data_IF_103368867322
#
_entry.id   IF_103368867322
#
_cell.length_a   1.000
_cell.length_b   1.000
_cell.length_c   1.000
_cell.angle_alpha   90.00
_cell.angle_beta   90.00
_cell.angle_gamma   90.00
#
_symmetry.space_group_name_H-M   'P 1'
#
loop_
_entity.id
_entity.type
_entity.pdbx_description
1 polymer ?
#
# COMPACT_ATOMS: atom_id res chain seq x y z
N UNK A 1 -23.30 -8.96 -7.28
CA UNK A 1 -22.10 -8.71 -7.03
C UNK A 1 -21.57 -7.85 -5.96
N UNK A 2 -20.73 -8.15 -5.55
CA UNK A 2 -20.40 -7.22 -4.06
C UNK A 2 -19.56 -6.57 -4.43
N UNK A 3 -19.18 -5.32 -4.20
CA UNK A 3 -17.95 -4.33 -4.13
C UNK A 3 -17.10 -4.35 -2.83
N UNK A 4 -15.70 -4.03 -3.08
CA UNK A 4 -15.21 -4.21 -2.31
C UNK A 4 -14.77 -2.85 -1.50
N UNK A 5 -14.10 -2.13 -0.41
CA UNK A 5 -13.41 -1.08 -0.10
C UNK A 5 -12.55 -1.66 0.88
N UNK A 6 -11.75 -1.07 1.40
CA UNK A 6 -10.57 -1.21 2.30
C UNK A 6 -10.41 0.05 2.97
N UNK A 7 -10.30 -0.15 4.36
CA UNK A 7 -10.28 0.87 5.33
C UNK A 7 -9.21 0.34 5.74
N UNK A 8 -8.52 1.81 6.55
CA UNK A 8 -7.14 1.67 6.54
C UNK A 8 -7.25 2.53 8.12
N UNK A 9 -6.67 1.61 9.47
CA UNK A 9 -7.14 2.70 10.53
C UNK A 9 -5.68 3.54 10.67
N UNK A 10 -5.77 4.90 11.38
CA UNK A 10 -4.54 5.58 12.05
C UNK A 10 -4.87 6.24 12.57
N UNK A 11 -3.77 6.74 13.47
CA UNK A 11 -4.21 7.93 14.48
C UNK A 11 -4.40 9.56 13.79
N UNK A 12 -4.78 9.98 14.52
CA UNK A 12 -4.65 11.41 13.95
C UNK A 12 -3.79 12.42 13.90
N UNK A 13 -2.69 11.98 14.28
CA UNK A 13 -1.84 12.79 13.77
C UNK A 13 -1.21 12.39 12.54
N UNK A 14 -1.30 11.14 12.14
CA UNK A 14 -1.03 10.06 10.83
C UNK A 14 -2.09 10.38 9.15
N UNK A 15 -3.19 10.96 10.03
CA UNK A 15 -4.13 10.48 8.93
C UNK A 15 -3.56 11.58 7.97
N UNK A 16 -3.31 12.24 7.52
CA UNK A 16 -3.13 13.19 6.57
C UNK A 16 -2.20 12.69 5.60
N UNK A 17 -0.63 12.15 6.36
CA UNK A 17 0.00 11.74 5.78
C UNK A 17 -0.23 10.27 4.88
N UNK A 18 -1.46 9.65 5.99
CA UNK A 18 -1.12 8.41 5.14
C UNK A 18 -2.41 8.17 4.13
N UNK A 19 -3.89 9.29 4.21
CA UNK A 19 -4.61 9.77 3.22
C UNK A 19 -3.71 10.15 1.76
N UNK A 20 -2.66 10.81 1.80
CA UNK A 20 -1.47 11.25 0.98
C UNK A 20 -0.72 10.55 0.16
N UNK A 21 -0.22 10.07 1.04
CA UNK A 21 0.50 8.58 0.72
C UNK A 21 -0.10 7.70 -0.63
N UNK A 22 -1.21 7.47 -0.45
CA UNK A 22 -1.93 6.38 -0.76
C UNK A 22 -2.85 6.98 -1.79
N UNK A 23 -3.34 8.26 -1.79
CA UNK A 23 -3.80 9.16 -2.98
C UNK A 23 -2.86 9.11 -4.31
N UNK A 24 -1.66 9.57 -3.84
CA UNK A 24 -0.40 9.60 -4.65
C UNK A 24 0.25 8.21 -5.14
N UNK A 25 0.37 7.26 -4.29
CA UNK A 25 1.11 6.03 -4.92
C UNK A 25 0.06 5.19 -5.83
N UNK A 26 -1.29 5.15 -5.36
CA UNK A 26 -2.00 4.00 -6.49
C UNK A 26 -2.69 5.40 -7.68
N UNK A 27 -2.60 6.96 -7.45
CA UNK A 27 -3.24 7.67 -8.54
C UNK A 27 -4.81 7.90 -8.17
N UNK A 28 -4.70 7.52 -6.97
CA UNK A 28 -6.31 7.38 -6.87
C UNK A 28 -7.12 9.10 -6.16
N UNK A 29 -8.07 9.75 -6.78
CA UNK A 29 -8.94 10.68 -6.20
C UNK A 29 -9.41 10.87 -4.90
N UNK A 30 -8.95 11.91 -4.37
CA UNK A 30 -9.48 12.48 -2.89
C UNK A 30 -11.10 13.05 -3.15
N UNK A 31 -12.16 12.26 -2.71
CA UNK A 31 -13.23 12.58 -2.84
C UNK A 31 -13.88 13.23 -1.76
N UNK A 32 -13.34 12.79 -0.55
CA UNK A 32 -13.67 13.42 0.80
C UNK A 32 -12.35 13.16 1.40
N UNK A 33 -12.10 13.73 2.85
CA UNK A 33 -10.52 14.24 3.00
C UNK A 33 -10.49 12.45 3.67
N UNK A 34 -11.23 11.56 3.99
CA UNK A 34 -11.11 10.34 4.43
C UNK A 34 -11.25 9.17 3.11
N UNK A 35 -11.65 9.76 1.99
CA UNK A 35 -12.29 8.25 1.36
C UNK A 35 -11.41 8.66 -0.13
N UNK A 36 -10.96 7.96 -0.75
CA UNK A 36 -10.32 7.76 -2.45
C UNK A 36 -10.59 7.04 -2.99
N UNK A 37 -11.13 7.63 -4.23
CA UNK A 37 -11.47 6.35 -5.37
C UNK A 37 -10.97 6.13 -6.68
N UNK A 38 -10.96 5.20 -6.96
CA UNK A 38 -10.02 4.86 -8.50
C UNK A 38 -10.68 5.85 -9.20
N UNK A 39 -10.14 6.37 -10.36
CA UNK A 39 -10.80 7.66 -11.39
C UNK A 39 -11.35 6.48 -12.14
N UNK A 40 -10.66 5.23 -12.69
CA UNK A 40 -11.21 4.36 -13.68
C UNK A 40 -12.52 3.32 -13.19
N UNK A 41 -12.64 3.60 -11.66
CA UNK A 41 -13.51 2.66 -11.13
C UNK A 41 -12.97 0.99 -10.99
N UNK A 42 -11.67 0.75 -11.46
CA UNK A 42 -11.76 -0.35 -11.42
C UNK A 42 -11.22 -1.29 -10.41
N UNK A 43 -10.52 -0.79 -9.07
CA UNK A 43 -9.51 -1.07 -8.09
C UNK A 43 -10.54 -0.47 -6.89
N UNK A 44 -10.42 -1.71 -5.74
CA UNK A 44 -11.10 -1.13 -4.59
C UNK A 44 -11.21 0.17 -4.03
N UNK A 45 -12.10 0.75 -4.00
CA UNK A 45 -11.63 2.09 -2.99
C UNK A 45 -11.00 1.86 -1.62
N UNK A 46 -10.76 3.22 -1.33
CA UNK A 46 -9.72 3.22 0.34
C UNK A 46 -10.90 4.26 1.23
N UNK A 47 -10.63 3.68 2.42
CA UNK A 47 -10.97 4.83 3.21
C UNK A 47 -9.86 4.78 4.54
N UNK A 48 -10.24 6.17 5.04
CA UNK A 48 -9.45 6.48 6.59
C UNK A 48 -10.22 6.44 7.81
N UNK A 49 -9.84 5.58 8.79
CA UNK A 49 -10.97 5.91 10.00
C UNK A 49 -9.37 6.28 11.17
N UNK A 50 -9.95 7.44 11.72
CA UNK A 50 -8.87 8.20 13.10
C UNK A 50 -9.57 7.01 14.26
N UNK A 51 -8.39 6.46 14.66
CA UNK A 51 -8.53 5.18 15.85
C UNK A 51 -7.71 5.85 16.83
N UNK A 52 -8.04 5.94 17.87
CA UNK A 52 -7.19 6.41 19.61
C UNK A 52 -6.40 4.80 19.85
N UNK A 53 -6.34 4.02 19.18
CA UNK A 53 -4.72 2.70 19.40
C UNK A 53 -4.18 3.18 18.01
N UNK A 54 -3.15 3.16 19.01
CA UNK A 54 -1.42 3.12 18.79
C UNK A 54 -1.46 1.38 17.68
N UNK A 55 -0.90 1.78 16.41
CA UNK A 55 -0.54 0.23 15.28
C UNK A 55 0.79 -0.51 16.50
N UNK A 56 0.68 -1.54 17.09
CA UNK A 56 1.78 -1.96 17.79
C UNK A 56 2.03 -3.33 17.38
N UNK A 57 1.40 -4.21 16.57
CA UNK A 57 1.43 -5.41 15.81
C UNK A 57 1.46 -5.77 14.34
N UNK A 58 2.18 -6.27 13.82
CA UNK A 58 2.32 -6.65 12.63
C UNK A 58 0.59 -6.68 12.01
N UNK A 59 0.32 -5.74 10.84
CA UNK A 59 -1.20 -6.18 10.22
C UNK A 59 -1.23 -7.27 9.38
N UNK A 60 -2.27 -8.24 9.77
CA UNK A 60 -2.79 -9.49 9.28
C UNK A 60 -3.43 -9.96 8.29
N UNK A 61 -3.55 -8.68 7.49
CA UNK A 61 -3.44 -8.02 6.30
C UNK A 61 -2.83 -7.00 5.39
N UNK A 62 -2.41 -7.18 4.24
CA UNK A 62 -1.83 -6.77 3.38
C UNK A 62 -2.15 -6.10 1.97
N UNK A 63 -2.10 -5.02 2.06
CA UNK A 63 -1.65 -4.90 0.11
C UNK A 63 -0.60 -5.40 -0.57
N UNK A 64 -0.99 -5.96 -1.21
CA UNK A 64 0.48 -6.14 -2.47
C UNK A 64 0.22 -6.03 -4.09
N UNK A 65 1.15 -4.72 -4.25
CA UNK A 65 1.18 -3.90 -4.91
C UNK A 65 1.90 -4.72 -6.41
N UNK A 66 1.56 -5.58 -7.55
CA UNK A 66 2.67 -6.30 -8.13
C UNK A 66 2.76 -5.27 -9.59
N UNK A 67 3.86 -4.82 -9.38
CA UNK A 67 4.38 -4.12 -11.08
C UNK A 67 4.18 -5.46 -12.35
N UNK A 68 4.24 -4.93 -13.57
CA UNK A 68 4.19 -5.56 -14.53
C UNK A 68 5.37 -6.51 -15.13
N UNK A 69 6.78 -6.38 -14.72
CA UNK A 69 7.38 -7.17 -14.77
C UNK A 69 9.03 -6.56 -13.72
N UNK A 70 9.62 -7.56 -13.24
CA UNK A 70 10.69 -7.61 -12.44
C UNK A 70 11.25 -6.59 -12.25
N UNK A 71 12.00 -5.83 -14.01
CA UNK A 71 12.58 -4.48 -13.90
C UNK A 71 11.89 -3.53 -12.97
N UNK A 72 10.46 -3.63 -12.88
CA UNK A 72 10.03 -2.34 -12.34
C UNK A 72 9.83 -2.32 -11.28
N UNK A 73 10.39 -3.31 -10.28
CA UNK A 73 10.07 -3.44 -8.84
C UNK A 73 10.84 -2.30 -8.43
N UNK A 74 12.28 -2.35 -8.25
CA UNK A 74 13.16 -0.99 -7.94
C UNK A 74 12.57 0.10 -8.20
N UNK A 75 12.62 0.68 -9.43
CA UNK A 75 12.05 1.80 -9.44
C UNK A 75 10.70 2.16 -8.54
N UNK A 76 9.46 1.16 -8.81
CA UNK A 76 8.53 1.47 -8.15
C UNK A 76 8.55 1.40 -6.43
N UNK A 77 9.82 0.86 -5.99
CA UNK A 77 9.65 0.62 -4.51
C UNK A 77 10.55 2.18 -4.25
N UNK A 78 11.71 3.06 -5.14
CA UNK A 78 12.08 3.78 -4.96
C UNK A 78 11.14 5.30 -5.22
N UNK A 79 9.97 4.87 -5.96
CA UNK A 79 8.88 6.11 -6.12
C UNK A 79 8.57 6.65 -4.78
N UNK A 80 7.81 5.31 -3.93
CA UNK A 80 7.13 4.71 -3.03
C UNK A 80 7.89 5.46 -1.78
N UNK A 81 9.30 5.20 -1.49
CA UNK A 81 10.03 6.07 -0.54
C UNK A 81 10.19 7.46 -0.89
N UNK A 82 10.12 8.07 -1.87
CA UNK A 82 10.28 9.03 -2.24
C UNK A 82 8.51 9.73 -1.31
N UNK A 83 7.55 9.21 -1.76
CA UNK A 83 6.45 9.56 -1.82
C UNK A 83 6.29 9.35 0.06
N UNK A 84 7.15 8.68 1.03
CA UNK A 84 7.21 8.57 2.18
C UNK A 84 7.13 6.77 3.30
N UNK A 85 7.23 6.07 2.38
CA UNK A 85 7.21 4.65 2.66
C UNK A 85 8.39 4.22 3.30
N UNK A 86 8.78 3.46 3.82
CA UNK A 86 10.28 3.39 4.86
C UNK A 86 9.95 1.68 4.38
N UNK A 87 11.64 1.44 3.42
CA UNK A 87 11.38 -0.56 3.60
C UNK A 87 12.02 -1.26 4.66
N UNK A 88 11.40 -2.28 5.14
CA UNK A 88 11.11 -2.91 5.65
C UNK A 88 12.32 -4.44 5.25
N UNK A 89 11.93 -5.18 4.11
CA UNK A 89 12.77 -6.07 4.05
C UNK A 89 12.44 -6.51 1.96
N UNK A 90 13.27 -7.47 2.08
CA UNK A 90 13.49 -7.76 0.21
C UNK A 90 13.16 -9.15 0.30
N UNK A 91 12.42 -9.66 -0.04
CA UNK A 91 13.08 -11.00 -0.50
C UNK A 91 12.71 -11.29 -1.77
N UNK A 92 14.06 -12.31 -2.64
CA UNK A 92 14.19 -12.74 -3.58
C UNK A 92 14.37 -14.33 -3.94
N UNK A 93 13.41 -14.76 -3.90
CA UNK A 93 13.25 -16.52 -4.09
C UNK A 93 12.54 -17.21 -5.22
N UNK A 94 13.45 -17.67 -6.10
CA UNK A 94 12.55 -18.40 -6.98
C UNK A 94 12.88 -20.36 -6.74
N UNK A 95 11.36 -20.59 -6.18
CA UNK A 95 10.99 -21.69 -5.66
C UNK A 95 10.15 -22.83 -6.62
N UNK A 96 10.92 -23.92 -7.44
CA UNK A 96 9.69 -24.75 -8.08
C UNK A 96 9.59 -24.07 -9.36
N UNK A 97 10.26 -23.00 -9.89
CA UNK A 97 9.54 -22.30 -11.40
C UNK A 97 8.74 -21.24 -10.37
N UNK A 98 8.38 -20.60 -9.65
CA UNK A 98 7.87 -19.74 -8.87
C UNK A 98 9.00 -18.67 -8.54
N UNK A 99 8.94 -17.64 -9.35
CA UNK A 99 9.22 -16.39 -8.89
C UNK A 99 8.77 -15.52 -7.66
N UNK A 100 9.29 -15.25 -6.98
CA UNK A 100 8.82 -15.11 -5.23
C UNK A 100 9.58 -13.82 -4.70
N UNK A 101 9.54 -12.51 -5.46
CA UNK A 101 10.29 -11.51 -5.72
C UNK A 101 9.28 -10.04 -5.14
N UNK A 102 9.60 -9.88 -3.82
CA UNK A 102 8.94 -8.52 -3.61
C UNK A 102 9.62 -7.81 -2.26
N UNK A 103 9.25 -6.43 -2.18
CA UNK A 103 9.81 -5.75 -1.18
C UNK A 103 8.36 -5.33 0.38
N UNK A 104 9.03 -5.40 1.20
CA UNK A 104 7.93 -5.05 2.16
C UNK A 104 8.26 -3.54 2.63
N UNK A 105 7.29 -2.47 2.40
CA UNK A 105 7.72 -1.39 2.89
C UNK A 105 6.63 -1.50 4.07
N UNK A 106 6.37 -0.10 4.98
CA UNK A 106 5.46 0.81 5.85
C UNK A 106 5.24 1.92 5.57
N UNK A 107 4.06 2.45 5.15
CA UNK A 107 3.29 3.79 4.78
C UNK A 107 3.30 4.51 6.06
N UNK A 108 3.22 5.70 6.10
CA UNK A 108 2.97 6.84 7.00
C UNK A 108 2.19 6.68 8.06
N UNK A 109 1.70 6.10 8.18
CA UNK A 109 1.19 5.31 9.26
C UNK A 109 1.49 3.97 10.21
N UNK A 110 2.80 2.91 9.71
CA UNK A 110 3.32 2.26 9.87
C UNK A 110 2.90 0.89 9.75
N UNK A 111 1.93 1.07 8.86
CA UNK A 111 0.86 -0.25 8.19
C UNK A 111 2.20 -1.14 7.23
N UNK A 112 2.20 -1.98 6.83
CA UNK A 112 2.73 -3.09 6.18
C UNK A 112 1.78 -3.08 4.76
N UNK A 113 2.75 -2.98 3.76
CA UNK A 113 2.75 -3.56 2.48
C UNK A 113 3.64 -4.10 1.78
N UNK A 114 3.57 -4.55 0.93
CA UNK A 114 3.94 -5.14 -0.05
C UNK A 114 3.94 -4.87 -1.89
N UNK A 115 4.84 -5.13 -2.10
CA UNK A 115 5.47 -4.41 -3.67
C UNK A 115 5.38 -5.80 -4.40
N UNK A 116 5.29 -6.11 -5.61
CA UNK A 116 5.92 -7.69 -6.09
C UNK A 116 6.07 -7.81 -7.64
N UNK A 117 6.85 -8.84 -7.74
CA UNK A 117 7.11 -8.66 -8.92
C UNK A 117 5.73 -10.05 -9.29
N UNK A 118 5.59 -10.13 -10.77
CA UNK A 118 4.88 -10.90 -11.41
C UNK A 118 5.32 -12.69 -10.70
N UNK A 119 4.62 -13.29 -11.02
CA UNK A 119 4.98 -15.16 -10.53
C UNK A 119 5.50 -15.56 -11.94
#
# INVERSE_FOLDING_TARGET
>A
MDTIAITVDCSADDFEQVAAFWSAALGYERVLPSYLIDPAGVRPRLAFEIVPEPKVVKNRWHVDLYVENLDELEPRVRELVDLGAVVLHHLDEVTQGFTNVFTTLIDPGGNEFCVCAPH
#
